data_IF_914095766197
#
_entry.id   IF_914095766197
#
_cell.length_a   1.000
_cell.length_b   1.000
_cell.length_c   1.000
_cell.angle_alpha   90.00
_cell.angle_beta   90.00
_cell.angle_gamma   90.00
#
_symmetry.space_group_name_H-M   'P 1'
#
loop_
_entity.id
_entity.type
_entity.pdbx_description
1 polymer ?
#
# COMPACT_ATOMS: atom_id res chain seq x y z
N UNK A 1 17.18 -6.54 -11.40
CA UNK A 1 16.46 -6.84 -12.34
C UNK A 1 14.84 -7.75 -12.04
N UNK A 2 14.92 -8.46 -11.14
CA UNK A 2 13.63 -8.69 -10.87
C UNK A 2 12.55 -7.57 -10.02
N UNK A 3 13.41 -6.74 -9.53
CA UNK A 3 13.29 -5.39 -8.91
C UNK A 3 12.07 -4.88 -10.00
N UNK A 4 12.71 -4.38 -10.89
CA UNK A 4 12.83 -3.81 -12.03
C UNK A 4 11.02 -4.10 -13.02
N UNK A 5 11.44 -5.70 -13.07
CA UNK A 5 10.10 -6.13 -13.81
C UNK A 5 8.99 -5.99 -12.74
N UNK A 6 9.00 -6.30 -11.22
CA UNK A 6 8.04 -6.34 -10.21
C UNK A 6 7.48 -4.55 -10.62
N UNK A 7 8.12 -3.69 -10.45
CA UNK A 7 7.60 -2.40 -10.73
C UNK A 7 7.48 -2.11 -12.13
N UNK A 8 7.00 -2.71 -13.05
CA UNK A 8 6.83 -2.08 -14.11
C UNK A 8 5.42 -2.94 -14.44
N UNK A 9 5.29 -4.54 -13.84
CA UNK A 9 3.68 -4.96 -13.67
C UNK A 9 2.77 -4.25 -12.55
N UNK A 10 3.57 -3.78 -11.53
CA UNK A 10 2.65 -2.99 -10.64
C UNK A 10 2.41 -1.54 -11.66
N UNK A 11 3.06 -1.06 -12.17
CA UNK A 11 2.68 0.18 -12.83
C UNK A 11 1.70 0.16 -14.21
N UNK A 12 2.05 -0.69 -15.03
CA UNK A 12 0.73 -1.09 -15.75
C UNK A 12 -0.35 -1.77 -15.03
N UNK A 13 -0.20 -2.25 -13.69
CA UNK A 13 -1.84 -2.29 -13.67
C UNK A 13 -2.24 -1.50 -12.94
N UNK A 14 -1.83 -0.78 -12.36
CA UNK A 14 -2.47 1.03 -12.16
C UNK A 14 -2.44 1.43 -12.68
N UNK A 15 -2.29 1.84 -14.25
CA UNK A 15 -2.70 2.33 -15.70
C UNK A 15 -3.70 2.10 -16.27
N UNK A 16 -3.88 0.40 -15.95
CA UNK A 16 -5.28 -0.29 -16.81
C UNK A 16 -6.08 -0.31 -15.66
N UNK A 17 -5.95 -0.13 -14.71
CA UNK A 17 -7.01 -0.20 -13.56
C UNK A 17 -7.54 0.98 -13.72
N UNK A 18 -6.87 2.31 -13.59
CA UNK A 18 -7.39 4.14 -13.94
C UNK A 18 -8.38 4.22 -14.51
N UNK A 19 -7.83 3.56 -15.64
CA UNK A 19 -8.98 3.43 -16.78
C UNK A 19 -10.66 2.75 -16.54
N UNK A 20 -10.16 1.85 -15.98
CA UNK A 20 -11.34 0.89 -15.73
C UNK A 20 -12.21 1.64 -14.35
N UNK A 21 -11.37 2.03 -13.50
CA UNK A 21 -11.58 3.01 -12.47
C UNK A 21 -12.72 3.93 -12.19
N UNK A 22 -12.09 5.02 -13.16
CA UNK A 22 -12.59 6.09 -13.86
C UNK A 22 -14.35 5.76 -14.49
N UNK A 23 -14.70 4.54 -15.27
CA UNK A 23 -15.65 4.70 -16.11
C UNK A 23 -16.93 3.72 -14.62
N UNK A 24 -16.55 3.39 -13.70
CA UNK A 24 -16.74 2.46 -12.82
C UNK A 24 -18.42 3.28 -11.75
N UNK A 25 -19.01 2.91 -11.20
CA UNK A 25 -20.50 3.58 -10.50
C UNK A 25 -19.87 3.58 -8.91
N UNK A 26 -20.26 4.61 -8.48
CA UNK A 26 -19.86 4.96 -6.98
C UNK A 26 -20.17 3.95 -5.83
N UNK A 27 -21.17 2.61 -6.51
CA UNK A 27 -21.00 1.46 -5.89
C UNK A 27 -20.07 0.38 -6.04
N UNK A 28 -19.80 0.21 -6.99
CA UNK A 28 -18.34 -0.91 -7.62
C UNK A 28 -17.44 -0.05 -6.81
N UNK A 29 -16.77 0.97 -7.25
CA UNK A 29 -15.55 1.60 -6.17
C UNK A 29 -15.44 1.51 -4.71
N UNK A 30 -17.02 1.77 -4.24
CA UNK A 30 -17.46 1.38 -2.99
C UNK A 30 -17.03 0.48 -3.00
N UNK A 31 -17.23 -0.94 -3.13
CA UNK A 31 -16.77 -2.71 -3.01
C UNK A 31 -14.73 -2.54 -3.41
N UNK A 32 -14.44 -1.48 -4.13
CA UNK A 32 -12.91 -1.62 -4.59
C UNK A 32 -12.21 -1.04 -3.45
N UNK A 33 -12.82 0.38 -2.56
CA UNK A 33 -12.56 0.74 -1.27
C UNK A 33 -12.35 -0.34 0.01
N UNK A 34 -13.58 -0.89 -0.01
CA UNK A 34 -13.64 -2.35 1.11
C UNK A 34 -12.59 -3.09 1.04
N UNK A 35 -12.89 -3.41 -0.24
CA UNK A 35 -11.70 -4.41 -0.44
C UNK A 35 -10.28 -4.01 -0.26
N UNK A 36 -9.43 -3.03 -0.48
CA UNK A 36 -8.18 -1.78 -0.31
C UNK A 36 -8.33 -1.92 0.89
N UNK A 37 -9.12 -1.77 1.30
CA UNK A 37 -9.32 -1.48 3.08
C UNK A 37 -8.89 -2.44 4.13
N UNK A 38 -9.69 -3.55 3.51
CA UNK A 38 -9.44 -5.17 3.92
C UNK A 38 -8.16 -5.54 3.91
N UNK A 39 -8.13 -5.49 2.83
CA UNK A 39 -6.35 -6.36 1.95
C UNK A 39 -5.62 -5.54 3.44
N UNK A 40 -5.01 -3.96 3.23
CA UNK A 40 -4.39 -3.45 3.77
C UNK A 40 -4.44 -3.71 5.40
N UNK A 41 -5.43 -3.78 6.03
CA UNK A 41 -5.74 -4.16 7.33
C UNK A 41 -4.99 -5.73 7.34
N UNK A 42 -5.36 -6.93 6.83
CA UNK A 42 -4.90 -8.34 7.25
C UNK A 42 -3.51 -8.23 6.74
N UNK A 43 -3.19 -7.28 5.57
CA UNK A 43 -1.63 -7.22 5.13
C UNK A 43 -0.56 -6.52 6.61
N UNK A 44 -1.64 -5.70 7.32
CA UNK A 44 -1.11 -5.17 8.60
C UNK A 44 -0.71 -6.08 9.77
N UNK A 45 -1.86 -7.13 9.57
CA UNK A 45 -2.01 -8.17 11.02
C UNK A 45 -1.09 -9.01 10.58
N UNK A 46 -0.61 -9.78 9.35
CA UNK A 46 0.24 -10.40 9.19
C UNK A 46 1.20 -10.53 10.11
N UNK A 47 1.74 -9.46 10.69
CA UNK A 47 3.17 -9.58 11.12
C UNK A 47 2.48 -10.07 12.72
N UNK A 48 1.26 -10.08 13.17
CA UNK A 48 1.23 -10.26 14.15
C UNK A 48 1.19 -11.66 14.44
N UNK A 49 1.26 -12.65 13.18
CA UNK A 49 1.14 -14.02 13.24
C UNK A 49 0.65 -14.91 14.23
N UNK A 50 -0.04 -14.80 14.72
CA UNK A 50 -0.68 -15.45 16.06
C UNK A 50 -1.15 -16.54 15.40
N UNK A 51 -1.82 -16.84 14.29
CA UNK A 51 -2.02 -18.45 14.13
C UNK A 51 -0.80 -19.11 14.03
N UNK A 52 0.32 -18.72 13.23
CA UNK A 52 1.19 -19.32 12.98
C UNK A 52 2.40 -19.46 14.77
N UNK A 53 2.21 -18.73 15.71
CA UNK A 53 2.58 -18.53 16.89
C UNK A 53 2.14 -19.48 17.63
N UNK A 54 0.49 -19.69 17.52
CA UNK A 54 -0.14 -20.93 18.02
C UNK A 54 0.25 -22.50 17.74
N UNK A 55 0.48 -22.83 16.27
CA UNK A 55 0.45 -23.83 15.63
C UNK A 55 2.38 -23.96 16.26
N UNK A 56 3.16 -23.22 16.33
CA UNK A 56 4.28 -23.76 16.75
C UNK A 56 4.35 -23.80 18.27
N UNK A 57 2.87 -24.03 19.50
CA UNK A 57 3.10 -24.30 20.37
C UNK A 57 3.71 -23.09 21.15
N UNK A 58 3.20 -22.12 21.07
CA UNK A 58 3.51 -20.95 22.12
C UNK A 58 2.89 -19.72 21.95
N UNK A 59 1.93 -19.65 23.03
CA UNK A 59 0.85 -18.79 23.40
C UNK A 59 0.94 -17.31 22.85
N UNK A 60 0.29 -17.28 21.77
CA UNK A 60 0.10 -15.74 21.10
C UNK A 60 0.01 -14.49 22.09
N UNK A 61 -0.39 -14.51 23.18
CA UNK A 61 -0.74 -13.47 24.33
C UNK A 61 0.44 -13.10 24.93
N UNK A 62 1.71 -14.25 24.59
CA UNK A 62 2.82 -13.89 25.77
C UNK A 62 4.16 -13.03 24.14
N UNK A 63 3.74 -13.62 23.21
CA UNK A 63 4.48 -13.05 22.16
C UNK A 63 3.82 -11.56 21.23
N UNK A 64 2.82 -11.21 21.16
CA UNK A 64 1.98 -10.35 20.91
C UNK A 64 2.66 -9.14 21.79
N UNK A 65 2.70 -8.58 23.16
CA UNK A 65 3.34 -7.53 23.19
C UNK A 65 4.80 -7.54 22.96
N UNK A 66 5.81 -8.67 22.87
CA UNK A 66 6.51 -8.38 22.28
C UNK A 66 6.89 -7.82 20.43
N UNK A 67 6.32 -8.21 19.46
CA UNK A 67 6.06 -7.77 18.55
C UNK A 67 5.64 -6.30 18.74
N UNK A 68 4.50 -6.13 19.28
CA UNK A 68 3.89 -4.62 19.14
C UNK A 68 5.21 -3.72 19.75
N UNK A 69 6.29 -3.87 20.31
CA UNK A 69 7.25 -3.36 20.97
C UNK A 69 8.40 -3.61 20.02
N UNK A 70 8.35 -4.31 18.96
CA UNK A 70 9.37 -4.65 18.10
C UNK A 70 9.43 -2.80 17.49
N UNK A 71 10.65 -2.34 16.95
CA UNK A 71 11.35 -1.33 16.21
C UNK A 71 10.81 -1.71 14.87
N UNK A 72 11.18 -3.14 14.42
CA UNK A 72 11.20 -3.45 12.85
C UNK A 72 9.45 -3.25 12.71
N UNK A 73 8.86 -3.88 13.42
CA UNK A 73 7.26 -3.76 12.97
C UNK A 73 6.89 -2.58 12.49
N UNK A 74 6.74 -1.15 13.13
CA UNK A 74 7.13 -0.09 12.89
C UNK A 74 7.65 0.13 11.36
N UNK A 75 8.59 0.30 11.20
CA UNK A 75 9.47 0.28 9.95
C UNK A 75 9.00 -0.24 8.79
N UNK A 76 8.20 -1.42 8.49
CA UNK A 76 7.97 -2.67 7.91
C UNK A 76 6.22 -1.90 7.80
N UNK A 77 5.40 -1.52 8.74
CA UNK A 77 4.36 -1.06 8.46
C UNK A 77 4.70 0.34 7.22
N UNK A 78 5.83 1.28 7.85
CA UNK A 78 5.71 2.51 7.08
C UNK A 78 6.39 1.81 5.73
N UNK A 79 7.17 1.17 5.12
CA UNK A 79 7.22 0.69 4.16
C UNK A 79 6.27 0.07 3.46
N UNK A 80 5.24 -0.60 3.78
CA UNK A 80 4.32 -0.90 3.11
C UNK A 80 3.15 -0.14 3.07
N UNK A 81 2.57 0.72 3.55
CA UNK A 81 2.11 1.77 3.45
C UNK A 81 2.49 3.02 2.97
N UNK A 82 3.55 3.07 2.78
CA UNK A 82 3.96 3.89 1.46
C UNK A 82 3.94 3.33 0.13
N UNK A 83 3.64 2.05 -0.46
CA UNK A 83 3.47 1.53 -1.10
C UNK A 83 1.62 1.51 -1.55
N UNK A 84 1.41 1.07 -0.87
CA UNK A 84 -0.41 0.73 -0.77
C UNK A 84 -1.27 2.29 -0.73
N UNK A 85 -0.59 3.38 0.44
CA UNK A 85 -1.75 4.60 0.03
C UNK A 85 -1.58 5.63 -1.15
N UNK A 86 -0.26 5.73 -2.06
CA UNK A 86 0.05 6.03 -3.14
C UNK A 86 -0.40 5.30 -4.80
N UNK A 87 -0.60 4.15 -4.13
CA UNK A 87 -1.45 3.91 -5.46
C UNK A 87 -3.02 3.43 -5.04
N UNK A 88 -3.27 3.51 -4.31
CA UNK A 88 -4.86 4.03 -3.96
C UNK A 88 -5.41 5.09 -4.24
N UNK A 89 -4.55 6.28 -4.42
CA UNK A 89 -4.35 7.62 -4.85
C UNK A 89 -4.18 7.64 -6.19
N UNK A 90 -3.48 7.39 -6.73
CA UNK A 90 -3.53 7.04 -8.08
C UNK A 90 -4.56 6.34 -9.16
N UNK A 91 -5.20 5.28 -8.24
CA UNK A 91 -6.66 4.61 -8.59
C UNK A 91 -7.72 5.35 -8.33
N UNK A 92 -7.44 6.73 -7.64
CA UNK A 92 -8.84 7.62 -7.37
C UNK A 92 -9.61 7.05 -6.12
N UNK A 93 -9.50 6.15 -5.52
CA UNK A 93 -9.83 5.13 -4.35
C UNK A 93 -9.92 6.00 -3.55
N UNK A 94 -9.56 7.08 -2.93
CA UNK A 94 -9.12 7.85 -1.50
C UNK A 94 -10.32 8.85 -1.30
N UNK A 95 -10.68 9.48 -2.61
CA UNK A 95 -11.45 10.70 -2.07
C UNK A 95 -12.74 10.45 -2.86
N UNK A 96 -12.89 9.25 -3.26
CA UNK A 96 -14.57 9.14 -4.07
C UNK A 96 -15.22 8.46 -2.59
N UNK A 97 -16.83 8.15 -2.89
CA UNK A 97 -17.59 8.31 -1.63
C UNK A 97 -17.19 9.14 -0.49
N UNK A 98 -17.33 10.19 -0.67
CA UNK A 98 -17.32 10.97 0.35
C UNK A 98 -15.84 10.88 1.12
N UNK A 99 -14.37 10.98 0.75
CA UNK A 99 -13.62 10.38 0.95
C UNK A 99 -13.22 8.91 1.78
N UNK A 100 -14.25 7.86 1.42
CA UNK A 100 -14.20 6.99 2.36
C UNK A 100 -13.14 6.42 2.99
N UNK A 101 -12.11 6.06 1.99
CA UNK A 101 -10.72 5.08 1.90
C UNK A 101 -9.94 6.15 3.03
N UNK A 102 -9.81 7.17 2.74
CA UNK A 102 -9.11 8.81 2.78
C UNK A 102 -9.34 8.58 4.38
N UNK A 103 -10.41 8.64 4.96
CA UNK A 103 -10.84 8.97 6.64
C UNK A 103 -10.10 7.26 7.60
N UNK A 104 -10.44 6.71 6.40
CA UNK A 104 -10.32 4.86 6.96
C UNK A 104 -8.61 4.79 7.42
N UNK A 105 -8.00 5.18 6.42
CA UNK A 105 -6.24 5.12 6.48
C UNK A 105 -5.75 6.66 7.26
N UNK A 106 -6.49 7.79 7.17
CA UNK A 106 -6.09 8.86 8.57
C UNK A 106 -6.53 8.10 9.75
N UNK A 107 -7.57 7.45 10.12
CA UNK A 107 -7.76 6.98 11.52
C UNK A 107 -6.75 5.24 11.91
N UNK A 108 -6.16 4.97 10.60
CA UNK A 108 -5.13 3.98 10.74
C UNK A 108 -3.73 5.09 11.01
N UNK A 109 -3.92 6.34 10.63
CA UNK A 109 -2.49 6.94 11.28
C UNK A 109 -1.27 6.63 9.70
N UNK A 110 -1.90 6.35 8.60
CA UNK A 110 -1.14 5.91 7.22
C UNK A 110 -1.21 7.08 6.25
N UNK A 111 -2.38 8.09 6.39
CA UNK A 111 -2.48 8.90 4.92
C UNK A 111 -1.09 9.27 4.78
N UNK A 112 -0.31 10.10 6.06
CA UNK A 112 1.05 10.76 5.35
C UNK A 112 1.96 10.01 4.45
N UNK A 113 1.37 8.97 4.08
CA UNK A 113 2.13 8.22 2.86
C UNK A 113 1.56 8.39 1.72
N UNK A 114 0.75 9.07 1.58
CA UNK A 114 -0.79 9.35 0.23
C UNK A 114 0.65 10.07 -0.58
N UNK A 115 1.38 10.72 -0.37
CA UNK A 115 2.89 11.71 -1.33
C UNK A 115 3.82 10.44 -1.60
N UNK A 116 4.34 9.80 -0.99
CA UNK A 116 5.55 8.55 -0.89
C UNK A 116 6.02 8.10 -2.27
N UNK A 117 7.14 8.55 -3.24
CA UNK A 117 7.13 7.74 -4.14
C UNK A 117 7.62 6.15 -4.26
N UNK A 118 7.38 5.59 -4.66
CA UNK A 118 7.73 4.10 -4.99
C UNK A 118 8.70 4.06 -5.29
N UNK A 119 9.86 3.75 -4.60
CA UNK A 119 11.33 2.95 -5.54
C UNK A 119 11.05 2.80 -7.03
N UNK A 120 10.20 1.95 -7.16
CA UNK A 120 9.60 1.31 -8.64
C UNK A 120 9.57 2.29 -9.55
N UNK A 121 9.08 3.26 -9.02
CA UNK A 121 8.95 4.79 -10.39
C UNK A 121 10.29 5.17 -10.81
N UNK A 122 11.13 5.31 -10.08
CA UNK A 122 12.63 5.58 -10.08
C UNK A 122 13.33 4.70 -10.90
N UNK A 123 12.71 3.37 -11.16
CA UNK A 123 13.49 2.27 -11.80
C UNK A 123 12.67 2.39 -13.56
N UNK A 124 11.28 2.95 -13.18
CA UNK A 124 10.78 3.10 -14.70
C UNK A 124 10.81 4.32 -14.96
N UNK A 125 11.14 5.27 -14.43
CA UNK A 125 11.92 6.15 -15.23
C UNK A 125 13.41 6.67 -15.48
N UNK A 126 14.24 5.86 -15.14
CA UNK A 126 15.55 6.07 -15.25
C UNK A 126 15.49 4.74 -16.67
N UNK A 127 14.74 3.65 -16.99
CA UNK A 127 14.86 3.02 -18.06
C UNK A 127 14.11 3.64 -19.03
N UNK A 128 13.00 4.60 -18.92
CA UNK A 128 12.26 5.15 -19.87
C UNK A 128 13.46 6.56 -20.34
N UNK A 129 14.63 6.60 -19.98
CA UNK A 129 15.57 7.45 -20.31
C UNK A 129 15.17 9.04 -19.94
N UNK A 130 14.36 9.35 -19.12
CA UNK A 130 14.26 10.65 -18.04
C UNK A 130 15.29 10.35 -16.99
N UNK A 131 16.34 10.85 -17.83
CA UNK A 131 17.90 11.14 -17.11
C UNK A 131 17.61 12.68 -16.52
N UNK A 132 18.33 12.33 -15.40
CA UNK A 132 18.98 13.42 -14.02
C UNK A 132 19.34 14.99 -15.04
N UNK A 133 18.70 14.97 -16.28
CA UNK A 133 18.98 16.36 -16.98
C UNK A 133 18.08 16.94 -16.81
N UNK A 134 16.66 16.82 -16.34
CA UNK A 134 15.46 17.26 -15.92
C UNK A 134 15.70 17.71 -14.70
N UNK A 135 16.25 17.51 -13.78
CA UNK A 135 16.04 18.01 -12.49
C UNK A 135 16.84 18.85 -11.68
N UNK A 136 17.59 19.61 -13.19
CA UNK A 136 18.52 20.65 -13.09
C UNK A 136 18.03 21.93 -13.17
N UNK A 137 16.22 21.99 -13.52
CA UNK A 137 15.91 23.28 -13.83
C UNK A 137 14.90 24.03 -13.14
#
# INVERSE_FOLDING_TARGET
YVMSDEARHVAFGVLSLQEVYAHMSDKEIKERQEFAYEASVRMRDRFMSQEVWSRMGVNPRDVVPLVLNDPTREVFQQMLFAKIVPNCKKLGLLDRNDSWLRRRFEEMGVIQFENAVDTGEEYVKFELGETLADVQH
#
